data_IF_617035979190
#
_entry.id   IF_617035979190
#
_cell.length_a   1.000
_cell.length_b   1.000
_cell.length_c   1.000
_cell.angle_alpha   90.00
_cell.angle_beta   90.00
_cell.angle_gamma   90.00
#
_symmetry.space_group_name_H-M   'P 1'
#
loop_
_entity.id
_entity.type
_entity.pdbx_description
1 polymer ?
#
# COMPACT_ATOMS: atom_id res chain seq x y z
N UNK A 1 -10.08 -18.11 29.88
CA UNK A 1 -10.86 -16.63 30.23
C UNK A 1 -9.57 -15.61 30.48
N UNK A 2 -8.72 -15.61 31.54
CA UNK A 2 -8.17 -14.29 31.53
C UNK A 2 -7.23 -13.98 30.67
N UNK A 3 -6.14 -14.98 29.76
CA UNK A 3 -5.72 -14.58 28.42
C UNK A 3 -6.60 -13.74 27.31
N UNK A 4 -7.47 -13.99 26.98
CA UNK A 4 -8.09 -13.61 25.76
C UNK A 4 -8.65 -11.73 26.33
N UNK A 5 -8.84 -11.53 27.42
CA UNK A 5 -8.97 -9.95 28.17
C UNK A 5 -7.58 -9.48 28.07
N UNK A 6 -6.20 -10.28 27.94
CA UNK A 6 -5.09 -9.43 28.04
C UNK A 6 -4.86 -9.11 26.47
N UNK A 7 -5.16 -10.05 25.92
CA UNK A 7 -5.00 -9.90 24.30
C UNK A 7 -5.90 -8.90 24.16
N UNK A 8 -7.19 -8.74 24.04
CA UNK A 8 -8.27 -7.42 23.96
C UNK A 8 -7.32 -5.81 24.86
N UNK A 9 -6.97 -6.05 25.45
CA UNK A 9 -5.91 -4.43 26.32
C UNK A 9 -4.84 -4.33 25.60
N UNK A 10 -3.87 -5.45 24.74
CA UNK A 10 -3.01 -5.23 24.02
C UNK A 10 -3.15 -4.98 22.87
N UNK A 11 -4.36 -5.32 22.50
CA UNK A 11 -4.51 -4.56 20.97
C UNK A 11 -4.92 -3.54 21.40
N UNK A 12 -6.11 -3.03 21.84
CA UNK A 12 -6.29 -1.57 22.19
C UNK A 12 -5.17 -0.41 22.74
N UNK A 13 -4.45 -1.05 23.46
CA UNK A 13 -3.06 0.15 23.70
C UNK A 13 -1.86 -0.12 22.53
N UNK A 14 -2.11 -1.27 21.65
CA UNK A 14 -1.68 -1.35 20.47
C UNK A 14 -2.36 -0.29 19.30
N UNK A 15 -3.31 -0.25 19.20
CA UNK A 15 -4.18 0.58 18.58
C UNK A 15 -3.99 1.92 18.88
N UNK A 16 -3.65 2.66 20.00
CA UNK A 16 -3.81 3.74 20.51
C UNK A 16 -2.15 4.30 20.29
N UNK A 17 -0.89 3.24 20.33
CA UNK A 17 0.14 3.24 20.03
C UNK A 17 0.41 3.45 18.50
N UNK A 18 0.16 2.25 18.09
CA UNK A 18 0.05 2.59 16.24
C UNK A 18 -0.50 4.20 15.08
N UNK A 19 -1.10 4.65 16.31
CA UNK A 19 -1.80 6.31 15.74
C UNK A 19 -0.67 7.38 16.09
N UNK A 20 0.20 7.12 17.18
CA UNK A 20 1.58 7.68 17.33
C UNK A 20 2.63 7.68 17.08
N UNK A 21 2.68 6.38 16.32
CA UNK A 21 4.40 6.49 15.50
C UNK A 21 4.07 5.96 14.53
N UNK A 22 3.86 6.82 13.60
CA UNK A 22 3.88 6.97 12.01
C UNK A 22 5.02 6.17 11.12
N UNK A 23 5.21 4.48 11.11
CA UNK A 23 6.28 4.09 10.93
C UNK A 23 5.07 2.39 10.49
N UNK A 24 5.25 2.55 9.62
CA UNK A 24 5.92 1.41 8.42
C UNK A 24 4.73 -0.10 8.60
N UNK A 25 3.88 0.26 9.83
CA UNK A 25 2.93 -0.92 10.27
C UNK A 25 1.09 -1.04 9.35
N UNK A 26 1.16 0.74 9.12
CA UNK A 26 0.05 1.21 8.11
C UNK A 26 -0.36 0.43 6.78
N UNK A 27 1.39 0.59 6.29
CA UNK A 27 1.38 -0.06 5.06
C UNK A 27 1.05 -1.58 5.29
N UNK A 28 0.82 -2.03 6.01
CA UNK A 28 0.62 -3.91 6.49
C UNK A 28 -0.43 -3.81 6.71
N UNK A 29 -1.14 -2.65 7.13
CA UNK A 29 -2.80 -2.83 7.18
C UNK A 29 -3.51 -2.90 6.43
N UNK A 30 -2.90 -3.12 4.58
CA UNK A 30 -4.05 -3.00 3.93
C UNK A 30 -4.21 -4.79 3.04
N UNK A 31 -4.21 -5.62 4.21
CA UNK A 31 -4.56 -7.11 4.44
C UNK A 31 -6.15 -7.03 5.16
N UNK A 32 -6.40 -6.31 5.65
CA UNK A 32 -7.63 -6.50 6.87
C UNK A 32 -9.12 -5.04 6.47
N UNK A 33 -10.06 -5.91 5.77
CA UNK A 33 -11.25 -5.21 6.32
C UNK A 33 -11.21 -4.52 7.48
N UNK A 34 -11.53 -2.99 6.49
CA UNK A 34 -11.82 -1.94 7.92
C UNK A 34 -12.91 -2.54 8.57
N UNK A 35 -13.01 -2.38 9.58
CA UNK A 35 -14.58 -3.05 10.52
C UNK A 35 -15.92 -1.96 9.86
N UNK A 36 -16.83 -2.59 10.04
CA UNK A 36 -18.57 -2.47 9.42
C UNK A 36 -18.89 -1.00 10.32
N UNK A 37 -19.13 0.17 9.84
CA UNK A 37 -19.55 1.59 10.67
C UNK A 37 -20.99 0.76 11.31
N UNK A 38 -20.98 1.02 12.66
CA UNK A 38 -22.16 1.28 13.28
C UNK A 38 -22.87 2.38 12.92
N UNK A 39 -24.55 2.72 12.07
CA UNK A 39 -25.30 3.56 11.89
C UNK A 39 -26.50 3.22 12.71
N UNK A 40 -26.12 4.51 13.58
CA UNK A 40 -27.53 4.51 14.98
C UNK A 40 -28.41 5.40 14.31
N UNK A 41 -29.32 4.86 14.84
CA UNK A 41 -31.10 5.34 14.61
C UNK A 41 -32.20 5.23 15.69
N UNK A 42 -32.62 6.85 15.80
CA UNK A 42 -33.60 6.77 17.15
C UNK A 42 -34.51 5.36 17.27
N UNK A 43 -34.90 5.14 18.64
CA UNK A 43 -35.49 3.63 19.03
C UNK A 43 -37.20 3.61 17.78
N UNK A 44 -37.15 2.92 17.70
CA UNK A 44 -38.16 3.08 16.60
C UNK A 44 -38.43 3.83 15.35
N UNK A 45 -37.54 4.31 14.74
CA UNK A 45 -38.15 5.31 13.61
C UNK A 45 -37.03 4.67 12.83
N UNK A 46 -36.96 5.52 11.70
CA UNK A 46 -36.07 5.85 10.00
C UNK A 46 -35.14 6.85 10.45
N UNK A 47 -35.23 7.71 11.40
CA UNK A 47 -34.09 8.84 11.67
C UNK A 47 -33.21 8.75 12.61
N UNK A 48 -31.71 9.29 11.80
CA UNK A 48 -30.41 9.08 12.26
C UNK A 48 -30.10 9.44 13.59
N UNK A 49 -29.61 9.52 14.66
CA UNK A 49 -29.06 10.16 15.93
C UNK A 49 -28.01 10.84 15.64
N UNK A 50 -27.37 12.13 16.35
CA UNK A 50 -26.38 12.78 16.03
C UNK A 50 -24.99 11.87 15.51
N UNK A 51 -25.14 10.74 16.29
CA UNK A 51 -23.92 10.38 16.04
C UNK A 51 -24.07 9.13 14.91
N UNK A 52 -25.10 8.37 14.72
CA UNK A 52 -25.91 7.71 13.61
C UNK A 52 -25.13 8.96 11.97
N UNK A 53 -25.22 10.30 12.14
CA UNK A 53 -24.97 11.20 11.02
C UNK A 53 -23.42 11.35 10.81
N UNK A 54 -22.65 11.69 11.85
CA UNK A 54 -21.13 11.48 12.08
C UNK A 54 -21.12 9.92 11.38
N UNK A 55 -21.65 8.45 12.02
CA UNK A 55 -20.99 7.77 11.05
C UNK A 55 -21.50 7.22 10.02
N UNK A 56 -22.85 8.20 9.19
CA UNK A 56 -23.09 8.18 7.76
C UNK A 56 -22.17 8.82 7.52
N UNK A 57 -21.76 9.95 7.83
CA UNK A 57 -20.65 10.68 6.71
C UNK A 57 -19.32 9.96 6.75
N UNK A 58 -18.84 9.35 7.87
CA UNK A 58 -17.58 8.49 7.79
C UNK A 58 -17.87 7.35 6.57
N UNK A 59 -19.06 6.86 6.39
CA UNK A 59 -19.08 6.10 5.75
C UNK A 59 -19.34 6.28 3.94
N UNK A 60 -19.84 7.52 3.62
CA UNK A 60 -19.59 8.33 2.22
C UNK A 60 -18.35 8.90 2.35
N UNK A 61 -17.33 9.14 3.11
CA UNK A 61 -16.30 9.45 2.73
C UNK A 61 -15.39 8.09 2.35
N UNK A 62 -15.34 6.80 2.83
CA UNK A 62 -15.26 5.13 2.63
C UNK A 62 -15.69 5.09 1.11
N UNK A 63 -16.96 5.53 1.17
CA UNK A 63 -17.76 5.03 -0.48
C UNK A 63 -17.32 6.31 -1.56
N UNK A 64 -16.83 7.37 -1.51
CA UNK A 64 -16.53 8.39 -2.19
C UNK A 64 -15.06 7.93 -2.37
N UNK A 65 -13.91 6.96 -2.07
CA UNK A 65 -12.65 6.28 -2.05
C UNK A 65 -12.90 5.53 -2.86
N UNK A 66 -13.75 5.02 -3.39
CA UNK A 66 -14.24 3.78 -4.24
C UNK A 66 -14.60 3.84 -5.53
N UNK A 67 -14.69 3.22 -7.20
CA UNK A 67 -15.06 3.39 -8.32
C UNK A 67 -17.05 3.65 -8.35
N UNK A 68 -17.13 4.01 -9.09
CA UNK A 68 -18.91 4.38 -9.29
C UNK A 68 -19.26 3.15 -9.93
N UNK A 69 -19.03 2.41 -10.63
CA UNK A 69 -19.41 1.66 -11.53
C UNK A 69 -19.37 0.50 -10.49
N UNK A 70 -18.82 -0.14 -9.47
CA UNK A 70 -18.48 -1.30 -8.48
C UNK A 70 -19.05 -1.48 -7.35
N UNK A 71 -19.72 -0.19 -6.95
CA UNK A 71 -19.49 0.13 -5.19
C UNK A 71 -21.07 -0.61 -5.42
N UNK A 72 -20.99 -1.28 -4.13
CA UNK A 72 -21.94 -1.73 -2.83
C UNK A 72 -22.01 -1.35 -1.39
N UNK A 73 -22.95 -0.41 -0.96
CA UNK A 73 -23.31 -0.36 0.36
C UNK A 73 -23.47 -1.64 0.92
N UNK A 74 -23.15 -2.36 1.96
CA UNK A 74 -23.49 -3.66 2.65
C UNK A 74 -24.50 -3.15 3.23
N UNK A 75 -25.69 -3.25 4.10
CA UNK A 75 -26.31 -3.01 5.33
C UNK A 75 -27.02 -4.25 5.70
N UNK A 76 -26.81 -4.62 7.21
CA UNK A 76 -26.84 -5.37 7.75
C UNK A 76 -28.27 -5.06 9.16
N UNK A 77 -28.85 -4.91 9.31
CA UNK A 77 -29.98 -5.06 10.69
C UNK A 77 -29.88 -6.03 11.00
N UNK A 78 -30.01 -5.55 12.54
CA UNK A 78 -30.03 -6.56 14.07
C UNK A 78 -31.17 -7.75 13.84
N UNK A 79 -30.60 -9.34 13.80
CA UNK A 79 -31.13 -10.29 13.61
C UNK A 79 -33.72 -9.82 14.36
N UNK A 80 -33.14 -8.94 15.62
CA UNK A 80 -34.30 -8.74 15.91
C UNK A 80 -34.99 -7.55 15.30
N UNK A 81 -34.58 -6.96 14.01
CA UNK A 81 -35.31 -5.76 13.86
C UNK A 81 -36.48 -6.41 12.94
N UNK A 82 -37.31 -5.07 13.11
CA UNK A 82 -38.86 -5.29 11.83
C UNK A 82 -38.38 -5.05 10.65
N UNK A 83 -38.62 -6.10 9.76
CA UNK A 83 -37.79 -5.93 8.41
C UNK A 83 -38.31 -4.74 7.91
N UNK A 84 -39.80 -4.12 8.20
CA UNK A 84 -40.48 -3.01 7.33
C UNK A 84 -39.38 -1.69 7.72
N UNK A 85 -38.93 -1.86 9.17
CA UNK A 85 -38.24 -0.74 9.62
C UNK A 85 -36.59 -0.63 9.34
N UNK A 86 -36.63 -1.83 9.24
CA UNK A 86 -35.23 -2.18 8.48
C UNK A 86 -35.10 -1.54 6.59
N UNK A 87 -35.98 -1.78 5.86
CA UNK A 87 -36.17 -1.26 4.65
C UNK A 87 -36.26 0.42 4.78
N UNK A 88 -36.97 0.88 4.99
CA UNK A 88 -36.93 2.37 5.73
C UNK A 88 -35.51 3.01 5.78
N UNK A 89 -34.98 2.36 6.60
CA UNK A 89 -33.57 2.69 7.17
C UNK A 89 -32.86 2.72 6.35
N UNK A 90 -32.71 1.81 5.61
CA UNK A 90 -31.51 1.34 4.47
C UNK A 90 -32.13 2.54 3.31
N UNK A 91 -33.00 2.70 3.12
CA UNK A 91 -33.63 4.26 1.86
C UNK A 91 -33.27 5.29 2.47
N UNK A 92 -33.00 5.45 3.80
CA UNK A 92 -32.67 6.48 4.70
C UNK A 92 -31.40 6.99 4.17
N UNK A 93 -29.77 5.83 4.67
CA UNK A 93 -28.84 6.08 4.02
C UNK A 93 -28.78 6.17 2.43
N UNK A 94 -29.74 5.15 1.97
CA UNK A 94 -29.61 5.78 0.42
C UNK A 94 -29.34 7.18 -0.15
N UNK A 95 -30.78 7.42 0.34
CA UNK A 95 -31.36 8.85 -0.21
C UNK A 95 -30.52 9.86 0.53
N UNK A 96 -29.26 9.44 1.45
CA UNK A 96 -28.73 10.58 2.28
C UNK A 96 -26.80 10.47 1.14
N UNK A 97 -26.85 9.40 0.76
CA UNK A 97 -25.50 9.33 -0.48
C UNK A 97 -25.88 9.73 -1.65
N UNK A 98 -26.88 9.41 -2.24
CA UNK A 98 -27.59 10.23 -3.28
C UNK A 98 -27.52 11.78 -3.15
N UNK A 99 -27.79 12.37 -2.17
CA UNK A 99 -27.82 13.70 -1.97
C UNK A 99 -26.31 14.18 -1.78
N UNK A 100 -25.01 13.35 -1.04
CA UNK A 100 -23.75 13.82 -1.79
C UNK A 100 -23.50 13.58 -3.17
N UNK A 101 -24.52 13.00 -3.73
CA UNK A 101 -24.03 12.70 -4.94
C UNK A 101 -22.82 11.55 -4.98
N UNK A 102 -23.28 10.32 -4.54
CA UNK A 102 -22.84 9.32 -4.73
C UNK A 102 -23.70 8.48 -5.63
N UNK A 103 -22.84 7.90 -6.46
CA UNK A 103 -23.42 6.96 -7.49
C UNK A 103 -23.18 5.18 -6.85
N UNK A 104 -23.82 5.17 -6.11
CA UNK A 104 -23.71 3.68 -5.30
C UNK A 104 -24.99 2.95 -5.61
N UNK A 105 -24.32 1.45 -5.91
CA UNK A 105 -25.59 0.11 -5.35
C UNK A 105 -25.93 -0.08 -3.79
N UNK A 106 -26.88 0.07 -3.54
CA UNK A 106 -27.25 -0.09 -2.10
C UNK A 106 -27.84 -1.52 -1.23
N UNK A 107 -27.39 -2.86 -0.89
CA UNK A 107 -27.46 -3.88 -1.00
C UNK A 107 -27.73 -4.44 0.69
N UNK A 108 -28.73 -5.14 0.76
CA UNK A 108 -28.98 -5.73 2.37
C UNK A 108 -28.62 -6.97 2.16
N UNK A 109 -27.47 -7.16 2.30
CA UNK A 109 -26.91 -8.49 2.30
C UNK A 109 -25.92 -8.99 3.73
N UNK A 110 -25.71 -9.91 4.27
CA UNK A 110 -24.85 -10.53 5.24
C UNK A 110 -23.61 -9.59 4.74
N UNK A 111 -22.83 -9.41 6.26
CA UNK A 111 -21.49 -8.23 6.08
C UNK A 111 -20.31 -9.13 5.76
N UNK A 112 -19.57 -8.93 5.32
CA UNK A 112 -18.30 -9.90 5.03
C UNK A 112 -17.84 -11.15 6.12
N UNK A 113 -17.59 -10.07 7.36
CA UNK A 113 -17.29 -11.00 8.52
C UNK A 113 -17.97 -11.53 9.13
N UNK A 114 -18.87 -12.38 9.35
CA UNK A 114 -20.15 -13.21 9.99
C UNK A 114 -20.22 -12.95 11.26
N UNK A 115 -19.24 -12.58 11.81
CA UNK A 115 -19.14 -12.39 13.41
C UNK A 115 -19.86 -10.73 13.53
N UNK A 116 -19.39 -9.96 12.82
CA UNK A 116 -19.89 -8.75 12.82
C UNK A 116 -21.45 -8.56 12.85
N UNK A 117 -22.06 -8.87 14.20
CA UNK A 117 -23.82 -8.55 14.03
C UNK A 117 -23.95 -7.53 14.87
N UNK A 118 -24.98 -6.61 14.40
CA UNK A 118 -25.49 -5.06 15.60
C UNK A 118 -26.61 -5.63 16.65
N UNK A 119 -25.33 -4.97 17.64
CA UNK A 119 -25.95 -5.82 19.02
C UNK A 119 -27.20 -4.99 19.09
N UNK A 120 -27.78 -3.95 18.63
CA UNK A 120 -28.81 -3.05 19.00
C UNK A 120 -29.53 -3.11 17.85
N UNK A 121 -31.39 -3.53 18.12
CA UNK A 121 -32.14 -3.26 17.21
C UNK A 121 -32.58 -2.39 16.45
N UNK A 122 -31.67 -0.88 17.16
CA UNK A 122 -32.12 0.28 16.57
C UNK A 122 -30.48 0.40 15.55
N UNK A 123 -29.58 -0.24 15.32
CA UNK A 123 -28.58 -0.20 14.42
C UNK A 123 -28.41 -1.07 13.55
N UNK A 124 -27.85 -0.28 12.16
CA UNK A 124 -27.50 -0.85 10.74
C UNK A 124 -26.19 -1.67 11.03
N UNK A 125 -25.36 -2.25 10.75
CA UNK A 125 -24.05 -2.24 10.53
C UNK A 125 -24.18 -2.46 8.79
N UNK A 126 -22.70 -0.84 8.38
CA UNK A 126 -22.90 -0.82 7.28
C UNK A 126 -21.13 -1.01 7.23
N UNK A 127 -21.25 -1.51 5.62
CA UNK A 127 -19.62 -1.79 4.94
C UNK A 127 -19.90 -1.12 3.55
N UNK A 128 -18.80 -0.79 2.86
CA UNK A 128 -18.58 -0.28 1.53
C UNK A 128 -17.16 -1.44 0.90
N UNK A 129 -17.48 -1.90 -0.15
CA UNK A 129 -16.84 -2.88 -0.79
C UNK A 129 -17.32 -2.69 -2.37
N UNK A 130 -15.99 -3.43 -3.21
CA UNK A 130 -16.65 -4.37 -4.69
C UNK A 130 -16.98 -5.58 -4.78
N UNK A 131 -17.88 -6.13 -5.62
CA UNK A 131 -17.89 -7.13 -5.82
C UNK A 131 -16.99 -8.16 -5.79
N UNK A 132 -15.96 -8.01 -6.34
CA UNK A 132 -14.39 -9.23 -6.33
C UNK A 132 -13.54 -8.78 -4.69
N UNK A 133 -14.11 -8.05 -4.03
CA UNK A 133 -13.51 -8.33 -2.08
C UNK A 133 -12.68 -7.60 -2.17
N UNK A 134 -12.28 -6.54 -3.20
CA UNK A 134 -11.18 -5.84 -3.41
C UNK A 134 -11.81 -4.70 -2.16
N UNK A 135 -10.71 -3.69 -0.98
CA UNK A 135 -11.64 -2.41 -0.19
C UNK A 135 -11.03 -1.24 -1.12
N UNK A 136 -11.85 -0.56 -0.73
CA UNK A 136 -11.80 0.95 -1.45
C UNK A 136 -10.53 2.06 -1.19
N UNK A 137 -9.26 1.79 -1.75
CA UNK A 137 -8.45 2.65 -1.69
C UNK A 137 -8.60 4.08 -2.89
N UNK A 138 -8.31 5.23 -2.73
CA UNK A 138 -8.22 5.90 -3.42
C UNK A 138 -7.49 5.82 -4.33
N UNK A 139 -8.13 5.31 -5.87
CA UNK A 139 -7.64 4.77 -7.16
C UNK A 139 -7.90 5.37 -8.36
N UNK A 140 -7.39 5.40 -9.28
CA UNK A 140 -8.29 5.84 -10.62
C UNK A 140 -9.59 5.41 -10.50
N UNK A 141 -10.54 6.49 -11.11
CA UNK A 141 -12.02 6.22 -11.46
C UNK A 141 -12.97 6.21 -9.60
N UNK A 142 -12.16 6.44 -8.79
CA UNK A 142 -12.91 6.65 -7.08
C UNK A 142 -13.98 8.24 -7.32
N UNK A 143 -14.64 8.14 -6.56
CA UNK A 143 -16.01 9.74 -6.82
C UNK A 143 -15.05 10.65 -6.72
N UNK A 144 -14.01 10.41 -5.25
CA UNK A 144 -13.71 11.53 -4.64
C UNK A 144 -12.59 12.44 -5.43
N UNK A 145 -12.23 12.03 -6.96
CA UNK A 145 -11.50 12.79 -8.02
C UNK A 145 -12.44 14.16 -8.48
N UNK A 146 -14.25 13.11 -8.88
CA UNK A 146 -15.23 13.95 -9.27
C UNK A 146 -15.62 15.33 -8.20
N UNK A 147 -14.97 14.68 -6.63
CA UNK A 147 -15.62 15.80 -5.57
C UNK A 147 -14.51 16.59 -5.93
N UNK A 148 -13.03 16.19 -6.01
CA UNK A 148 -11.95 17.08 -5.83
C UNK A 148 -11.99 18.15 -6.82
N UNK A 149 -12.18 18.13 -8.08
CA UNK A 149 -12.26 18.73 -9.29
C UNK A 149 -13.53 19.95 -9.01
N UNK A 150 -14.72 19.41 -8.59
CA UNK A 150 -16.05 20.26 -7.76
C UNK A 150 -15.39 21.45 -6.84
N UNK A 151 -15.12 20.76 -6.09
CA UNK A 151 -13.89 22.07 -4.99
C UNK A 151 -13.00 22.41 -6.07
N UNK A 152 -12.21 22.00 -6.34
CA UNK A 152 -10.94 22.88 -6.92
C UNK A 152 -11.97 24.29 -7.99
N UNK A 153 -12.67 23.48 -8.41
CA UNK A 153 -13.57 24.91 -9.76
C UNK A 153 -13.97 26.34 -8.04
N UNK A 154 -14.43 25.50 -7.09
CA UNK A 154 -15.01 26.56 -6.55
C UNK A 154 -14.10 27.24 -5.86
N UNK A 155 -12.81 26.48 -5.43
CA UNK A 155 -11.48 27.25 -4.57
C UNK A 155 -10.85 28.40 -5.27
N UNK A 156 -10.91 27.72 -6.97
CA UNK A 156 -9.86 28.29 -8.07
C UNK A 156 -11.04 29.67 -8.47
N UNK A 157 -12.53 30.31 -8.22
CA UNK A 157 -13.64 30.82 -8.34
C UNK A 157 -13.64 30.62 -9.57
N UNK A 158 -13.57 29.85 -10.54
CA UNK A 158 -14.39 29.16 -11.55
C UNK A 158 -15.94 28.87 -11.41
N UNK A 159 -16.53 28.38 -10.07
CA UNK A 159 -17.21 28.46 -10.06
C UNK A 159 -18.01 28.83 -8.41
N UNK A 160 -19.13 29.93 -8.35
CA UNK A 160 -19.31 30.60 -6.99
C UNK A 160 -20.09 30.08 -6.05
N UNK A 161 -20.41 28.90 -6.27
CA UNK A 161 -21.34 28.18 -5.24
C UNK A 161 -20.07 27.05 -4.82
N UNK A 162 -19.65 26.81 -3.53
CA UNK A 162 -19.40 26.06 -2.51
C UNK A 162 -20.28 24.43 -3.42
N UNK A 163 -19.63 23.75 -3.59
CA UNK A 163 -20.51 21.62 -3.80
C UNK A 163 -21.07 21.42 -2.45
N UNK A 164 -22.17 21.07 -3.02
CA UNK A 164 -23.16 20.74 -1.46
C UNK A 164 -22.72 19.42 -1.18
N UNK A 165 -22.08 18.58 -1.36
CA UNK A 165 -21.30 17.59 -1.02
C UNK A 165 -20.96 17.98 0.63
N UNK A 166 -20.12 18.92 0.26
CA UNK A 166 -18.74 19.63 1.31
C UNK A 166 -19.90 20.56 2.24
N UNK A 167 -21.18 21.19 1.73
CA UNK A 167 -21.76 21.57 2.75
C UNK A 167 -22.66 20.98 3.52
N UNK A 168 -23.12 19.38 2.99
CA UNK A 168 -24.02 18.61 4.00
C UNK A 168 -23.10 17.86 4.58
N UNK A 169 -22.03 17.76 4.90
CA UNK A 169 -20.79 16.84 5.05
C UNK A 169 -21.06 17.81 6.78
N UNK A 170 -21.11 16.97 7.87
CA UNK A 170 -20.23 17.40 9.43
C UNK A 170 -19.08 18.06 9.21
N UNK A 171 -18.56 18.65 10.19
CA UNK A 171 -16.97 19.20 10.58
C UNK A 171 -16.11 18.34 10.19
N UNK A 172 -16.49 17.03 11.18
CA UNK A 172 -15.92 15.92 11.57
C UNK A 172 -16.23 15.31 9.86
N UNK A 173 -16.76 15.07 8.95
CA UNK A 173 -17.13 14.32 8.06
C UNK A 173 -16.24 14.99 6.42
N UNK A 174 -15.88 16.15 6.81
CA UNK A 174 -15.06 17.33 6.11
C UNK A 174 -13.62 17.33 6.35
N UNK A 175 -13.07 16.84 8.10
CA UNK A 175 -11.63 16.91 8.73
C UNK A 175 -11.57 15.23 7.75
N UNK A 176 -11.94 14.25 7.75
CA UNK A 176 -11.94 13.35 7.25
C UNK A 176 -11.55 12.95 5.89
N UNK A 177 -12.68 14.15 5.27
CA UNK A 177 -12.64 14.39 3.99
C UNK A 177 -11.26 14.93 3.10
N UNK A 178 -10.80 15.53 4.18
CA UNK A 178 -9.92 16.79 3.40
C UNK A 178 -8.59 16.22 3.12
N UNK A 179 -7.96 14.97 3.34
CA UNK A 179 -6.76 14.47 3.49
C UNK A 179 -7.23 13.79 2.13
N UNK A 180 -8.06 12.92 1.76
CA UNK A 180 -8.02 12.43 0.23
C UNK A 180 -8.92 13.15 -0.34
N UNK A 181 -9.15 14.39 -0.26
CA UNK A 181 -9.78 15.47 -1.34
C UNK A 181 -8.55 16.10 -1.94
N UNK A 182 -7.83 15.89 -1.05
CA UNK A 182 -5.59 17.03 -1.20
C UNK A 182 -5.46 15.71 -2.37
N UNK A 183 -5.34 14.76 -1.71
CA UNK A 183 -4.63 13.84 -2.45
C UNK A 183 -5.17 14.09 -3.96
N UNK A 184 -6.37 13.55 -4.13
CA UNK A 184 -6.81 13.87 -5.26
C UNK A 184 -6.92 15.14 -6.09
N UNK A 185 -7.12 15.90 -5.54
CA UNK A 185 -6.28 17.25 -5.97
C UNK A 185 -5.13 17.62 -6.94
N UNK A 186 -3.95 17.38 -6.25
CA UNK A 186 -2.87 16.62 -6.55
C UNK A 186 -2.25 15.52 -7.65
N UNK A 187 -3.39 14.90 -7.93
CA UNK A 187 -3.05 13.48 -8.68
C UNK A 187 -3.04 14.17 -10.25
N UNK A 188 -1.34 12.80 -10.61
CA UNK A 188 -0.66 13.13 -11.80
C UNK A 188 -1.25 11.76 -12.53
N UNK A 189 -2.39 11.19 -12.71
CA UNK A 189 -2.97 10.36 -13.71
C UNK A 189 -3.50 10.76 -14.66
N UNK A 190 -3.84 10.30 -16.02
CA UNK A 190 -4.68 10.62 -17.04
C UNK A 190 -5.87 10.18 -16.31
N UNK A 191 -6.76 12.02 -16.93
CA UNK A 191 -7.95 12.84 -16.47
C UNK A 191 -8.11 13.17 -15.18
N UNK A 192 -6.86 13.48 -14.46
CA UNK A 192 -6.58 14.30 -13.51
C UNK A 192 -6.49 15.81 -13.39
N UNK A 193 -7.38 16.40 -12.95
CA UNK A 193 -6.60 17.73 -12.90
C UNK A 193 -6.03 18.32 -12.23
N UNK A 194 -5.17 19.25 -12.04
CA UNK A 194 -4.09 19.73 -10.91
C UNK A 194 -4.73 21.09 -10.11
N UNK A 195 -5.13 21.08 -8.76
CA UNK A 195 -5.70 21.64 -8.02
C UNK A 195 -5.35 22.13 -6.92
N UNK A 196 -3.61 22.71 -7.21
CA UNK A 196 -2.57 22.97 -6.22
C UNK A 196 -3.15 24.03 -5.14
N UNK A 197 -4.31 24.71 -5.63
CA UNK A 197 -4.80 25.84 -4.37
C UNK A 197 -5.64 24.74 -3.63
N UNK A 198 -6.52 24.35 -4.34
CA UNK A 198 -7.65 23.64 -3.29
C UNK A 198 -6.81 22.24 -2.36
N UNK A 199 -5.97 21.92 -2.43
CA UNK A 199 -4.91 21.22 -1.76
C UNK A 199 -4.53 21.91 -0.24
N UNK A 200 -4.20 23.39 -0.78
CA UNK A 200 -3.84 24.47 0.54
C UNK A 200 -4.83 24.52 1.13
N UNK A 201 -5.98 25.39 0.13
CA UNK A 201 -7.10 25.49 1.35
C UNK A 201 -7.65 24.35 2.06
N UNK A 202 -7.81 23.23 1.48
CA UNK A 202 -8.03 22.13 2.79
C UNK A 202 -7.47 21.80 3.82
N UNK A 203 -6.04 22.26 3.55
CA UNK A 203 -4.71 22.38 4.86
C UNK A 203 -5.14 23.25 5.46
N UNK A 204 -5.42 24.68 4.73
CA UNK A 204 -6.12 25.39 5.69
C UNK A 204 -7.17 25.62 6.82
N UNK A 205 -8.23 24.57 6.06
CA UNK A 205 -9.62 24.49 7.34
C UNK A 205 -8.98 23.45 8.23
N UNK A 206 -8.02 22.45 7.39
CA UNK A 206 -8.03 21.31 8.46
C UNK A 206 -6.57 21.44 9.67
N UNK A 207 -5.42 22.37 9.28
CA UNK A 207 -4.45 22.54 9.87
C UNK A 207 -4.09 23.37 11.21
N UNK A 208 -4.57 24.60 11.15
CA UNK A 208 -4.99 25.97 12.43
C UNK A 208 -4.38 24.92 13.59
N UNK A 209 -5.56 23.86 13.94
CA UNK A 209 -5.15 23.44 15.21
C UNK A 209 -4.60 21.96 15.54
N UNK A 210 -4.45 21.39 14.31
CA UNK A 210 -3.79 20.35 13.90
C UNK A 210 -2.52 20.00 15.21
N UNK A 211 -2.05 18.52 15.21
CA UNK A 211 -0.69 18.34 15.83
C UNK A 211 -0.19 18.41 15.24
N UNK A 212 1.38 18.69 15.72
CA UNK A 212 2.61 18.76 14.62
C UNK A 212 2.57 17.51 13.55
N UNK A 213 2.70 16.11 14.48
CA UNK A 213 2.50 15.00 13.36
C UNK A 213 1.28 15.20 12.20
N UNK A 214 0.16 15.57 12.15
CA UNK A 214 -0.64 15.87 11.76
C UNK A 214 -0.55 16.73 10.46
N UNK A 215 0.27 17.83 10.83
CA UNK A 215 1.09 18.55 10.01
C UNK A 215 1.56 18.06 9.05
N UNK A 216 2.98 16.93 9.65
CA UNK A 216 3.91 16.89 9.15
C UNK A 216 3.39 15.69 8.33
N UNK A 217 2.26 14.64 8.26
CA UNK A 217 1.66 13.90 7.77
C UNK A 217 0.62 14.63 6.59
N UNK A 218 0.81 15.51 6.43
CA UNK A 218 -0.07 16.11 5.12
C UNK A 218 1.17 16.68 4.20
N UNK A 219 2.66 17.39 4.66
CA UNK A 219 3.93 17.82 4.20
C UNK A 219 4.64 15.96 3.54
N UNK A 220 4.01 15.10 4.17
CA UNK A 220 4.44 14.10 3.78
C UNK A 220 4.17 13.38 2.12
N UNK A 221 2.63 13.43 2.68
CA UNK A 221 1.67 13.28 1.65
C UNK A 221 1.93 14.05 0.17
N UNK A 222 1.83 15.25 0.31
CA UNK A 222 2.24 16.47 -0.72
C UNK A 222 3.75 16.22 -1.58
N UNK A 223 4.97 15.85 -0.32
CA UNK A 223 5.89 15.60 -1.08
C UNK A 223 6.15 14.17 -2.25
N UNK A 224 4.52 13.39 -1.43
CA UNK A 224 4.52 12.29 -2.70
C UNK A 224 4.26 12.26 -3.75
N UNK A 225 3.85 13.54 -4.20
CA UNK A 225 2.62 13.64 -5.68
C UNK A 225 2.67 14.73 -5.88
N UNK A 226 3.56 16.32 -5.15
CA UNK A 226 4.32 17.32 -5.98
C UNK A 226 5.31 17.68 -5.91
N UNK A 227 5.71 18.82 -6.87
CA UNK A 227 7.09 18.64 -7.48
C UNK A 227 7.77 20.23 -6.09
N UNK A 228 8.97 20.10 -6.15
CA UNK A 228 9.41 20.14 -4.53
C UNK A 228 9.54 21.80 -4.20
N UNK A 229 9.36 23.00 -5.48
CA UNK A 229 8.68 24.37 -4.89
C UNK A 229 7.32 23.99 -3.98
N UNK A 230 6.38 23.54 -4.66
CA UNK A 230 4.99 23.08 -4.08
C UNK A 230 5.40 22.88 -2.38
N UNK A 231 5.88 21.61 -2.13
CA UNK A 231 6.70 20.99 -0.82
C UNK A 231 6.70 21.81 0.17
N UNK A 232 7.79 22.68 -0.61
CA UNK A 232 8.64 24.00 0.19
C UNK A 232 7.98 24.72 0.45
N UNK A 233 6.88 25.44 -0.68
CA UNK A 233 5.99 26.42 -0.24
C UNK A 233 4.90 25.80 1.37
N UNK A 234 4.52 24.68 1.38
CA UNK A 234 3.50 24.16 1.89
C UNK A 234 4.71 24.15 3.50
N UNK A 235 5.84 23.83 3.48
CA UNK A 235 6.46 23.59 4.62
C UNK A 235 7.31 24.73 5.27
N UNK A 236 7.25 26.15 4.38
CA UNK A 236 7.31 27.32 5.21
C UNK A 236 6.20 27.40 5.66
N UNK A 237 5.21 27.63 4.73
CA UNK A 237 3.99 28.36 5.24
C UNK A 237 3.43 27.49 7.00
N UNK A 238 3.68 26.59 7.00
CA UNK A 238 3.37 25.83 8.04
C UNK A 238 4.62 25.78 9.25
N UNK A 239 5.89 26.40 8.74
CA UNK A 239 6.71 26.24 9.95
C UNK A 239 7.38 24.56 10.20
N UNK A 240 7.55 24.00 9.22
CA UNK A 240 7.98 22.59 10.05
C UNK A 240 9.00 22.53 8.93
N UNK A 241 9.92 21.48 9.82
CA UNK A 241 11.22 20.97 9.70
C UNK A 241 11.04 20.39 8.24
N UNK A 242 12.41 20.25 7.41
CA UNK A 242 12.46 18.85 6.55
C UNK A 242 11.94 17.68 7.01
N UNK A 243 11.57 16.97 5.77
CA UNK A 243 11.35 15.70 5.83
C UNK A 243 12.34 14.63 6.25
N UNK A 244 12.33 13.99 7.13
CA UNK A 244 13.58 12.89 7.93
C UNK A 244 14.14 11.72 6.77
N UNK A 245 15.55 11.29 7.35
CA UNK A 245 15.54 10.52 6.31
C UNK A 245 14.23 8.83 6.46
N UNK A 246 14.02 8.60 7.25
CA UNK A 246 12.71 7.71 7.59
C UNK A 246 11.60 7.92 6.93
N UNK A 247 11.13 9.21 7.01
CA UNK A 247 9.68 9.34 6.62
C UNK A 247 9.60 9.18 4.75
N UNK A 248 11.03 9.96 4.37
CA UNK A 248 11.31 9.81 2.76
C UNK A 248 11.65 8.31 2.49
N UNK A 249 12.14 7.36 2.70
CA UNK A 249 12.50 6.00 2.55
C UNK A 249 11.11 5.49 3.40
N UNK A 250 10.25 5.62 3.95
CA UNK A 250 9.09 4.99 4.38
C UNK A 250 7.75 5.19 3.47
N UNK A 251 7.85 6.57 2.64
CA UNK A 251 7.08 6.68 1.52
C UNK A 251 7.83 6.63 0.57
N UNK A 252 8.77 5.56 0.00
CA UNK A 252 9.09 5.46 -1.38
C UNK A 252 8.03 4.93 -1.74
N UNK A 253 6.97 4.12 -1.80
CA UNK A 253 6.29 3.23 -2.31
C UNK A 253 5.09 4.24 -2.45
N UNK A 254 4.89 5.39 -2.28
CA UNK A 254 3.75 6.46 -1.79
C UNK A 254 4.36 7.23 -3.20
N UNK A 255 5.61 7.69 -3.28
CA UNK A 255 6.03 8.72 -4.07
C UNK A 255 6.01 8.17 -5.92
N UNK A 256 6.28 6.66 -5.98
CA UNK A 256 5.88 5.82 -7.57
C UNK A 256 4.57 6.12 -7.75
N UNK A 257 4.17 5.70 -6.44
CA UNK A 257 2.05 5.68 -6.61
C UNK A 257 1.50 7.26 -7.00
N UNK A 258 2.31 8.22 -6.84
CA UNK A 258 1.58 9.24 -6.52
C UNK A 258 1.75 10.05 -8.11
N UNK A 259 2.12 9.56 -9.28
CA UNK A 259 1.90 9.91 -10.51
C UNK A 259 3.40 10.89 -10.93
N UNK A 260 3.90 11.54 -10.00
CA UNK A 260 5.26 12.26 -10.37
C UNK A 260 5.52 11.83 -11.33
N UNK A 261 6.48 12.68 -12.37
CA UNK A 261 7.36 11.90 -13.52
C UNK A 261 8.44 11.54 -13.14
N UNK A 262 8.91 10.41 -13.54
CA UNK A 262 9.78 9.23 -13.23
C UNK A 262 10.71 9.93 -12.50
N UNK A 263 11.36 11.24 -13.41
CA UNK A 263 12.75 11.98 -13.59
C UNK A 263 12.26 12.76 -11.67
N UNK A 264 11.61 13.01 -11.33
CA UNK A 264 11.40 13.35 -9.73
C UNK A 264 11.13 12.88 -8.87
N UNK A 265 10.82 11.04 -9.37
CA UNK A 265 11.00 10.15 -8.34
C UNK A 265 11.69 9.83 -8.07
N UNK A 266 13.16 9.68 -9.07
CA UNK A 266 14.59 9.11 -9.36
C UNK A 266 15.22 10.18 -8.78
N UNK A 267 15.13 11.33 -9.23
CA UNK A 267 15.91 12.34 -8.05
C UNK A 267 15.86 12.46 -6.32
N UNK A 268 14.45 11.97 -5.82
CA UNK A 268 14.37 12.12 -4.26
C UNK A 268 14.60 10.69 -4.21
N UNK A 269 14.97 9.47 -4.88
CA UNK A 269 14.67 8.03 -4.27
C UNK A 269 16.48 7.95 -4.27
N UNK A 270 17.24 8.82 -5.15
CA UNK A 270 18.40 8.98 -5.22
C UNK A 270 19.19 9.74 -4.72
N UNK A 271 18.50 10.69 -3.13
CA UNK A 271 18.91 11.99 -2.28
C UNK A 271 19.71 10.39 -1.28
N UNK A 272 20.92 11.09 -0.29
CA UNK A 272 21.56 10.05 0.17
C UNK A 272 20.81 9.31 0.90
N UNK A 273 21.05 7.97 1.28
CA UNK A 273 21.03 6.84 2.11
C UNK A 273 19.23 6.57 1.97
N UNK A 274 18.71 7.48 1.13
CA UNK A 274 16.92 6.88 0.99
C UNK A 274 17.19 5.60 0.35
N UNK A 275 17.27 5.03 -0.93
CA UNK A 275 17.57 3.68 -1.29
C UNK A 275 18.05 2.86 -0.09
N UNK A 276 19.01 2.89 0.60
CA UNK A 276 19.51 1.98 1.24
C UNK A 276 18.59 2.07 2.60
N UNK A 277 18.31 2.86 2.90
CA UNK A 277 16.91 2.85 4.22
C UNK A 277 15.94 1.79 3.93
N UNK A 278 15.62 2.63 2.39
CA UNK A 278 13.99 1.44 2.11
C UNK A 278 14.22 0.52 1.42
N UNK A 279 15.40 -0.44 1.08
CA UNK A 279 16.06 -1.84 1.26
C UNK A 279 15.86 -2.58 3.00
N UNK A 280 16.00 -1.59 3.66
CA UNK A 280 16.35 -2.35 5.22
C UNK A 280 14.76 -2.43 5.46
N UNK A 281 13.58 -1.94 4.98
CA UNK A 281 12.63 -2.15 5.55
C UNK A 281 11.65 -3.78 5.70
N UNK A 282 11.14 -4.03 6.67
CA UNK A 282 10.95 -5.51 6.12
C UNK A 282 9.51 -5.89 5.00
N UNK A 283 10.49 -6.78 3.95
CA UNK A 283 9.20 -6.79 3.17
C UNK A 283 8.23 -7.67 3.22
N UNK A 284 6.74 -6.68 3.18
CA UNK A 284 5.64 -7.76 3.69
C UNK A 284 5.01 -7.81 2.05
N UNK A 285 5.33 -9.17 2.41
CA UNK A 285 4.13 -10.16 0.87
C UNK A 285 3.03 -9.57 0.77
N UNK A 286 2.53 -8.90 -0.56
CA UNK A 286 1.41 -8.76 -1.02
C UNK A 286 1.50 -6.79 -0.72
N UNK A 287 2.27 -6.55 0.39
CA UNK A 287 2.32 -5.04 0.98
C UNK A 287 3.29 -4.41 0.08
N UNK A 288 3.45 -3.24 0.11
CA UNK A 288 4.51 -2.30 -0.46
C UNK A 288 5.54 -2.59 -0.19
N UNK A 289 7.08 -2.41 -0.82
CA UNK A 289 8.01 -3.23 -0.73
C UNK A 289 8.53 -2.75 -1.75
N UNK A 290 10.20 -3.08 -1.92
CA UNK A 290 10.98 -3.22 -3.40
C UNK A 290 10.61 -3.59 -4.53
N UNK A 291 9.58 -4.57 -4.03
CA UNK A 291 8.77 -5.44 -5.87
C UNK A 291 7.90 -4.59 -6.55
N UNK A 292 7.45 -3.74 -5.38
CA UNK A 292 6.34 -2.10 -5.83
C UNK A 292 7.06 -1.77 -6.92
N UNK A 293 7.78 -0.98 -6.57
CA UNK A 293 8.67 -0.01 -7.04
C UNK A 293 9.45 -0.35 -8.57
N UNK A 294 9.60 -1.67 -8.88
CA UNK A 294 10.45 -2.79 -10.11
C UNK A 294 8.88 -2.53 -10.96
N UNK A 295 7.89 -2.82 -10.11
CA UNK A 295 5.93 -2.97 -10.53
C UNK A 295 5.91 -1.55 -11.70
N UNK A 296 6.29 -1.05 -10.84
CA UNK A 296 5.68 0.59 -11.56
C UNK A 296 6.85 1.16 -12.02
N UNK A 297 8.13 0.99 -12.27
CA UNK A 297 8.87 1.06 -13.30
C UNK A 297 8.29 0.44 -14.43
N UNK A 298 8.40 -0.80 -14.62
CA UNK A 298 8.16 -1.77 -15.30
C UNK A 298 6.91 -1.57 -16.06
N UNK A 299 5.95 -0.97 -15.72
CA UNK A 299 4.46 -0.32 -16.40
C UNK A 299 4.83 0.78 -16.68
N UNK A 300 5.86 2.00 -16.54
CA UNK A 300 6.13 3.44 -16.97
C UNK A 300 7.57 3.12 -18.03
N UNK A 301 7.94 1.70 -18.53
CA UNK A 301 8.55 1.56 -18.99
C UNK A 301 10.24 2.44 -18.44
N UNK A 302 10.59 2.45 -17.62
CA UNK A 302 11.36 3.11 -16.79
C UNK A 302 12.47 2.35 -16.04
N UNK A 303 12.23 0.97 -16.30
CA UNK A 303 13.86 0.33 -15.33
C UNK A 303 15.21 0.59 -15.27
N UNK A 304 15.71 1.44 -16.95
CA UNK A 304 16.93 1.82 -16.84
C UNK A 304 16.97 2.90 -15.83
N UNK A 305 15.96 3.77 -15.01
CA UNK A 305 16.26 4.64 -13.93
C UNK A 305 16.23 3.67 -12.82
N UNK A 306 14.77 2.45 -12.95
CA UNK A 306 15.37 1.31 -11.65
C UNK A 306 16.83 1.01 -11.51
N UNK A 307 17.57 0.79 -12.68
CA UNK A 307 18.74 0.49 -12.26
C UNK A 307 19.50 1.40 -11.43
N UNK A 308 19.63 2.48 -12.20
CA UNK A 308 20.48 3.26 -10.69
C UNK A 308 19.90 3.43 -9.39
N UNK A 309 18.76 3.95 -9.45
CA UNK A 309 18.03 3.73 -8.24
C UNK A 309 18.58 2.18 -7.11
N UNK A 310 18.34 1.19 -7.67
CA UNK A 310 19.18 -0.38 -7.17
C UNK A 310 20.84 -0.11 -6.72
N UNK A 311 21.62 0.97 -7.55
CA UNK A 311 22.79 0.39 -7.22
C UNK A 311 22.83 2.00 -6.09
N UNK A 312 21.78 3.42 -6.25
CA UNK A 312 22.28 3.95 -4.57
C UNK A 312 21.72 3.25 -3.52
N UNK A 313 20.78 2.19 -3.81
CA UNK A 313 21.10 1.48 -2.13
C UNK A 313 22.26 0.78 -1.77
N UNK A 314 23.11 0.25 -2.17
CA UNK A 314 24.20 -0.01 -1.76
C UNK A 314 24.14 -1.04 -1.61
N UNK A 315 24.62 -2.34 -0.68
CA UNK A 315 24.33 -3.59 0.04
C UNK A 315 22.86 -4.12 0.16
N UNK A 316 22.09 -2.77 0.28
CA UNK A 316 20.57 -2.98 0.63
C UNK A 316 20.31 -3.34 -1.13
N UNK A 317 20.96 -2.90 -2.02
CA UNK A 317 20.32 -3.71 -3.38
C UNK A 317 19.80 -5.21 -3.33
N UNK A 318 20.56 -6.22 -2.71
CA UNK A 318 20.06 -7.49 -2.14
C UNK A 318 19.04 -7.73 -1.81
N UNK A 319 18.43 -6.96 -1.80
CA UNK A 319 16.97 -7.40 -1.25
C UNK A 319 15.58 -6.51 -2.37
N UNK A 320 15.74 -6.25 -3.17
CA UNK A 320 15.34 -5.60 -4.86
C UNK A 320 15.72 -6.73 -5.69
N UNK A 321 16.88 -7.34 -5.68
CA UNK A 321 17.54 -8.24 -6.57
C UNK A 321 16.57 -9.66 -6.16
N UNK A 322 16.76 -9.67 -5.27
CA UNK A 322 16.00 -11.18 -4.36
C UNK A 322 14.62 -11.42 -4.97
N UNK A 323 13.85 -9.87 -4.58
CA UNK A 323 12.43 -9.90 -4.75
C UNK A 323 11.93 -9.71 -6.70
N UNK A 324 12.77 -9.07 -7.18
CA UNK A 324 12.72 -9.13 -8.86
C UNK A 324 13.18 -10.45 -9.41
N UNK A 325 14.07 -11.18 -8.54
CA UNK A 325 14.33 -12.66 -9.52
C UNK A 325 13.40 -13.52 -8.78
N UNK A 326 12.65 -13.75 -7.96
CA UNK A 326 12.14 -14.56 -7.48
C UNK A 326 10.30 -14.29 -8.41
N UNK A 327 10.16 -12.77 -8.62
CA UNK A 327 9.05 -12.42 -9.94
C UNK A 327 9.30 -13.12 -10.84
N UNK A 328 10.79 -12.80 -11.39
CA UNK A 328 10.87 -12.96 -13.07
C UNK A 328 11.04 -14.36 -12.70
N UNK A 329 11.39 -15.17 -12.08
CA UNK A 329 11.52 -16.56 -12.21
C UNK A 329 10.15 -17.12 -12.12
N UNK A 330 9.13 -16.84 -11.61
CA UNK A 330 7.74 -17.24 -11.78
C UNK A 330 6.84 -16.25 -12.97
N UNK A 331 7.22 -15.91 -13.33
CA UNK A 331 6.59 -14.83 -14.48
C UNK A 331 7.05 -14.96 -15.90
N UNK A 332 6.53 -15.50 -17.23
CA UNK A 332 7.36 -15.78 -18.20
C UNK A 332 7.37 -14.35 -19.03
N UNK A 333 6.54 -13.57 -18.66
CA UNK A 333 6.31 -12.28 -19.76
C UNK A 333 7.20 -11.15 -18.82
N UNK A 334 7.16 -11.65 -17.56
CA UNK A 334 8.56 -10.22 -16.58
C UNK A 334 9.75 -10.72 -16.85
N UNK A 335 10.15 -12.00 -16.65
CA UNK A 335 11.23 -12.70 -17.45
C UNK A 335 12.00 -11.97 -18.19
N UNK A 336 11.20 -12.25 -19.62
CA UNK A 336 11.67 -11.52 -20.70
C UNK A 336 11.44 -9.79 -20.88
N UNK A 337 10.53 -9.27 -20.39
CA UNK A 337 10.98 -8.18 -20.36
C UNK A 337 11.86 -7.42 -19.23
N UNK A 338 12.14 -8.24 -18.06
CA UNK A 338 13.54 -7.62 -17.25
C UNK A 338 14.71 -8.26 -17.47
N UNK A 339 14.59 -9.41 -18.27
CA UNK A 339 16.35 -10.25 -18.55
C UNK A 339 17.17 -9.24 -19.27
N UNK A 340 17.07 -7.91 -19.89
CA UNK A 340 17.76 -7.14 -20.35
C UNK A 340 19.14 -6.45 -19.11
N UNK A 341 17.94 -6.12 -18.45
CA UNK A 341 18.94 -5.33 -16.62
C UNK A 341 19.53 -6.79 -15.57
N UNK A 342 19.04 -7.94 -15.86
CA UNK A 342 19.88 -8.89 -14.65
C UNK A 342 21.48 -8.67 -14.71
N UNK A 343 21.93 -8.57 -15.57
CA UNK A 343 23.50 -8.43 -15.32
C UNK A 343 23.69 -7.37 -14.59
N UNK A 344 22.63 -6.56 -15.00
CA UNK A 344 23.35 -4.88 -14.16
C UNK A 344 22.28 -5.43 -12.45
N UNK A 345 21.96 -6.17 -12.25
CA UNK A 345 21.34 -6.33 -10.92
C UNK A 345 22.05 -7.03 -10.19
N UNK A 346 22.48 -8.22 -11.19
CA UNK A 346 23.33 -9.72 -10.31
C UNK A 346 24.80 -8.57 -9.77
N UNK A 347 25.33 -7.56 -10.09
CA UNK A 347 26.37 -7.05 -9.65
C UNK A 347 26.68 -6.43 -8.42
N UNK A 348 26.96 -7.06 -7.42
CA UNK A 348 27.37 -6.24 -5.84
C UNK A 348 25.89 -6.45 -5.61
N UNK A 349 24.88 -7.55 -5.95
CA UNK A 349 24.15 -8.45 -5.06
C UNK A 349 24.38 -9.52 -4.65
N UNK A 350 25.55 -10.28 -4.86
CA UNK A 350 26.05 -11.77 -4.41
C UNK A 350 26.49 -11.89 -3.08
N UNK A 351 26.54 -11.02 -2.42
CA UNK A 351 26.91 -11.26 -0.77
C UNK A 351 25.25 -11.40 -0.17
N UNK A 352 24.73 -11.93 0.50
CA UNK A 352 24.15 -11.98 1.74
C UNK A 352 23.77 -10.40 2.07
N UNK A 353 23.11 -10.25 2.42
CA UNK A 353 22.94 -8.67 3.13
C UNK A 353 21.94 -9.00 4.52
N UNK A 354 22.04 -8.73 5.27
CA UNK A 354 21.39 -8.41 6.40
C UNK A 354 20.55 -7.09 7.16
N UNK A 355 19.60 -7.01 6.64
CA UNK A 355 18.85 -5.54 7.06
C UNK A 355 18.64 -5.82 8.08
N UNK A 356 19.41 -4.56 9.32
CA UNK A 356 18.84 -3.91 10.58
C UNK A 356 18.00 -4.55 11.21
N UNK A 357 17.12 -3.82 10.33
CA UNK A 357 15.28 -4.60 10.94
C UNK A 357 14.72 -5.47 10.43
N UNK A 358 15.17 -6.54 9.82
CA UNK A 358 14.77 -7.91 9.43
C UNK A 358 15.17 -8.86 9.77
N UNK A 359 14.42 -9.84 10.29
CA UNK A 359 15.16 -11.31 11.37
C UNK A 359 15.53 -12.27 9.87
N UNK A 360 15.37 -11.78 8.60
CA UNK A 360 15.90 -12.77 7.09
C UNK A 360 16.84 -11.91 6.28
N UNK A 361 17.84 -12.10 6.13
CA UNK A 361 18.74 -11.83 5.06
C UNK A 361 18.07 -11.72 3.72
N UNK A 362 18.62 -10.62 3.19
CA UNK A 362 18.29 -10.45 1.34
C UNK A 362 19.25 -11.27 1.05
N UNK A 363 18.94 -13.06 0.19
CA UNK A 363 20.28 -13.32 -0.29
C UNK A 363 19.80 -13.77 -2.08
N UNK A 364 19.98 -13.13 -2.75
CA UNK A 364 19.55 -13.51 -4.00
C UNK A 364 19.61 -15.14 -4.79
N UNK A 365 21.00 -15.10 -4.37
CA UNK A 365 22.28 -16.60 -4.48
C UNK A 365 21.15 -17.67 -4.41
N UNK A 366 21.02 -17.45 -2.96
CA UNK A 366 20.80 -18.76 -2.31
C UNK A 366 18.78 -18.66 -3.26
N UNK A 367 18.15 -17.70 -3.15
CA UNK A 367 16.61 -17.58 -3.50
C UNK A 367 16.96 -18.58 -4.73
N UNK A 368 17.81 -17.98 -5.97
CA UNK A 368 17.83 -18.64 -6.90
C UNK A 368 18.13 -20.08 -7.01
N UNK A 369 19.45 -20.31 -6.25
CA UNK A 369 19.60 -21.65 -6.17
C UNK A 369 18.58 -22.94 -5.63
N UNK A 370 17.90 -21.88 -4.88
CA UNK A 370 16.58 -22.48 -4.26
C UNK A 370 15.49 -23.47 -5.50
N UNK A 371 15.57 -22.10 -5.87
CA UNK A 371 14.20 -22.97 -6.93
C UNK A 371 14.43 -23.22 -7.92
N UNK A 372 15.93 -23.27 -8.75
CA UNK A 372 16.13 -23.26 -9.83
C UNK A 372 15.98 -25.59 -9.64
N UNK A 373 16.89 -25.46 -8.59
CA UNK A 373 17.58 -27.10 -8.42
C UNK A 373 16.53 -27.45 -6.86
N UNK A 374 15.91 -26.84 -6.18
CA UNK A 374 15.41 -28.00 -4.33
C UNK A 374 14.02 -27.79 -4.70
N UNK A 375 13.21 -26.29 -5.63
CA UNK A 375 11.73 -26.86 -5.00
C UNK A 375 11.08 -27.61 -5.46
N UNK A 376 11.28 -28.63 -7.02
CA UNK A 376 10.44 -29.56 -7.46
C UNK A 376 10.23 -28.42 -8.60
N UNK A 377 10.31 -27.24 -8.72
CA UNK A 377 9.26 -26.63 -9.84
C UNK A 377 9.09 -27.06 -11.19
N UNK A 378 8.02 -26.63 -12.04
CA UNK A 378 8.10 -26.87 -13.39
C UNK A 378 8.98 -27.09 -14.40
N UNK A 379 9.42 -27.44 -15.08
CA UNK A 379 10.91 -27.28 -15.89
C UNK A 379 10.99 -25.86 -16.38
N UNK A 380 9.49 -25.36 -17.35
CA UNK A 380 9.76 -24.03 -17.49
C UNK A 380 10.38 -23.19 -16.35
N UNK A 381 9.82 -22.89 -15.19
CA UNK A 381 10.08 -21.76 -14.34
C UNK A 381 11.54 -22.38 -13.89
N UNK A 382 11.75 -23.91 -13.47
CA UNK A 382 13.03 -24.15 -13.29
C UNK A 382 14.29 -23.70 -14.15
N UNK A 383 13.90 -23.70 -15.65
CA UNK A 383 14.47 -23.09 -17.04
C UNK A 383 14.92 -21.71 -16.51
N UNK A 384 13.69 -21.32 -16.33
CA UNK A 384 14.52 -19.73 -15.79
C UNK A 384 15.13 -19.13 -14.50
N UNK A 385 14.92 -19.72 -13.88
CA UNK A 385 15.81 -19.44 -12.57
C UNK A 385 17.70 -20.14 -12.87
N UNK A 386 17.31 -20.96 -13.74
CA UNK A 386 18.83 -21.27 -13.76
C UNK A 386 19.46 -20.68 -15.24
N UNK A 387 18.43 -19.52 -16.17
CA UNK A 387 18.39 -18.51 -16.76
C UNK A 387 19.23 -17.24 -15.51
N UNK A 388 18.79 -17.35 -14.79
CA UNK A 388 19.16 -16.25 -14.01
C UNK A 388 20.36 -16.92 -13.14
N UNK A 389 20.45 -18.04 -12.98
CA UNK A 389 21.85 -18.11 -12.33
C UNK A 389 22.96 -18.14 -13.09
N UNK A 390 22.96 -18.33 -14.62
CA UNK A 390 23.95 -17.84 -15.30
C UNK A 390 24.31 -16.66 -15.28
N UNK A 391 23.62 -15.77 -15.06
CA UNK A 391 24.07 -14.60 -15.00
C UNK A 391 24.70 -13.95 -13.60
N UNK A 392 24.25 -14.66 -12.98
CA UNK A 392 25.19 -14.60 -11.81
C UNK A 392 26.58 -15.03 -11.44
N UNK A 393 26.51 -16.20 -12.73
CA UNK A 393 27.78 -17.05 -12.80
C UNK A 393 28.93 -15.63 -13.17
N UNK A 394 28.04 -14.81 -14.24
CA UNK A 394 28.48 -14.06 -15.58
C UNK A 394 29.31 -12.58 -14.48
N UNK A 395 28.42 -12.30 -13.22
CA UNK A 395 27.94 -11.10 -12.57
C UNK A 395 29.30 -11.62 -11.17
N UNK A 396 30.23 -13.21 -11.38
CA UNK A 396 31.32 -13.10 -10.52
C UNK A 396 30.48 -14.13 -9.48
N UNK A 397 29.88 -14.53 -9.17
CA UNK A 397 29.46 -15.52 -8.42
C UNK A 397 30.27 -17.03 -8.50
N UNK A 398 30.59 -17.64 -7.64
CA UNK A 398 31.48 -18.78 -7.93
C UNK A 398 30.94 -19.95 -6.80
N UNK A 399 31.66 -20.66 -6.82
CA UNK A 399 31.11 -22.14 -5.65
C UNK A 399 31.75 -21.76 -4.40
N UNK A 400 32.46 -20.64 -4.35
CA UNK A 400 32.99 -20.58 -2.82
C UNK A 400 32.25 -19.55 -2.37
N UNK A 401 31.05 -18.83 -3.28
CA UNK A 401 30.67 -17.35 -2.32
C UNK A 401 29.67 -18.40 -1.84
N UNK A 402 29.58 -17.26 -0.26
CA UNK A 402 28.86 -17.69 1.05
C UNK A 402 27.35 -18.12 0.92
N UNK A 403 27.03 -17.53 -0.32
CA UNK A 403 25.37 -18.48 -0.67
C UNK A 403 25.20 -19.48 -1.31
N UNK A 404 26.45 -20.00 -1.98
CA UNK A 404 26.31 -21.12 -2.75
C UNK A 404 26.94 -22.64 -2.08
N UNK A 405 27.85 -22.14 -0.87
CA UNK A 405 28.37 -22.88 0.06
C UNK A 405 26.91 -23.74 0.75
N UNK A 406 26.15 -23.06 1.16
CA UNK A 406 24.91 -23.10 2.21
C UNK A 406 24.27 -23.86 1.50
N UNK A 407 24.30 -24.20 -0.16
CA UNK A 407 24.02 -25.53 -1.09
C UNK A 407 25.05 -26.99 -1.02
N UNK A 408 25.92 -26.66 -1.14
CA UNK A 408 27.35 -27.95 -1.65
C UNK A 408 28.07 -27.86 -0.50
N UNK A 409 27.69 -27.52 1.07
CA UNK A 409 28.59 -28.38 2.07
C UNK A 409 27.55 -28.61 3.10
N UNK A 410 27.97 -29.45 3.94
CA UNK A 410 27.01 -30.74 4.62
C UNK A 410 26.63 -29.28 5.86
N UNK A 411 25.29 -29.16 6.18
CA UNK A 411 24.28 -28.53 7.26
C UNK A 411 25.30 -28.49 8.92
N UNK A 412 25.48 -27.58 8.95
CA UNK A 412 26.15 -28.11 10.06
C UNK A 412 24.75 -28.83 10.89
N UNK A 413 24.79 -28.94 12.35
CA UNK A 413 24.34 -30.56 12.94
C UNK A 413 23.03 -29.83 13.67
N UNK A 414 21.59 -29.93 12.83
CA UNK A 414 19.96 -28.98 13.35
C UNK A 414 19.60 -28.00 12.31
N UNK A 415 20.39 -27.87 11.38
CA UNK A 415 20.23 -26.88 10.09
C UNK A 415 19.18 -27.71 9.64
N UNK A 416 18.37 -26.92 8.74
CA UNK A 416 17.29 -27.20 8.00
C UNK A 416 18.03 -26.85 6.97
N UNK A 417 18.66 -27.62 5.58
CA UNK A 417 19.03 -26.83 4.30
C UNK A 417 17.54 -27.32 3.71
N UNK A 418 17.50 -26.69 2.54
CA UNK A 418 16.25 -27.26 1.69
C UNK A 418 16.67 -28.43 0.86
N UNK A 419 17.60 -28.61 0.38
CA UNK A 419 18.57 -29.86 -0.67
C UNK A 419 19.92 -29.29 -0.40
N UNK A 420 20.54 -30.79 -1.26
CA UNK A 420 21.98 -30.32 -1.46
C UNK A 420 22.65 -30.76 -2.68
N UNK A 421 23.42 -29.85 -3.44
CA UNK A 421 24.25 -29.34 -4.56
C UNK A 421 25.43 -29.74 -4.55
N UNK A 422 25.54 -30.59 -5.97
CA UNK A 422 27.13 -30.99 -6.01
C UNK A 422 27.18 -30.35 -7.57
N UNK A 423 28.82 -29.80 -7.86
CA UNK A 423 28.68 -29.71 -9.50
C UNK A 423 29.02 -31.11 -10.22
N UNK A 424 28.88 -30.63 -11.77
CA UNK A 424 28.59 -31.22 -12.66
C UNK A 424 30.02 -31.42 -12.92
N UNK A 425 30.06 -32.76 -13.03
CA UNK A 425 31.21 -33.11 -13.64
C UNK A 425 31.89 -32.39 -14.88
N UNK A 426 33.02 -31.62 -15.09
CA UNK A 426 33.64 -31.09 -16.49
C UNK A 426 32.72 -29.85 -16.84
N UNK A 427 31.80 -29.46 -15.55
CA UNK A 427 30.95 -27.88 -16.11
C UNK A 427 31.16 -27.35 -14.42
N UNK A 428 32.46 -26.98 -14.48
CA UNK A 428 32.92 -26.27 -12.78
C UNK A 428 31.65 -25.24 -12.51
N UNK A 429 30.31 -24.42 -12.96
CA UNK A 429 29.72 -23.74 -13.01
C UNK A 429 28.35 -24.33 -12.91
N UNK A 430 28.24 -25.71 -12.99
CA UNK A 430 27.00 -26.04 -13.23
C UNK A 430 26.34 -26.99 -11.92
N UNK A 431 25.31 -26.90 -11.34
CA UNK A 431 25.09 -27.71 -10.51
C UNK A 431 23.83 -28.01 -10.64
N UNK A 432 23.72 -29.97 -9.81
CA UNK A 432 22.85 -30.48 -9.97
C UNK A 432 22.60 -30.77 -8.32
N UNK A 433 21.07 -31.32 -8.12
CA UNK A 433 20.35 -31.69 -6.88
C UNK A 433 21.04 -33.12 -6.67
N UNK A 434 21.65 -33.41 -5.76
CA UNK A 434 21.94 -34.82 -5.06
C UNK A 434 20.96 -35.38 -3.79
N UNK A 435 20.44 -36.74 -3.82
CA UNK A 435 19.77 -37.07 -3.07
C UNK A 435 20.23 -36.82 -1.64
N UNK A 436 19.33 -36.68 -0.33
CA UNK A 436 19.94 -36.79 0.56
C UNK A 436 20.26 -38.01 1.36
N UNK A 437 21.54 -38.70 1.63
CA UNK A 437 21.87 -40.01 2.37
C UNK A 437 20.93 -40.12 3.52
#
# INVERSE_FOLDING_TARGET
>A
MKLWRALERLGRAAFIVAASLGGSWVAAMTIMPPAPIPLQFEARTDRLTRDGLVALNELAVRAAQCPANELALHLSPAKRAQTALAKRRVATVQKRMEQLGLKLVVEMKPLRDGQARPRHRDTLLADVGAADDVWCDLRAGSQAFAWAEAMGQYVEGAEPRMPAFWQRLSKQGRSGLAMPLAVAAVCAGPGCTRHPELYHWLAEQSLREASMQTRRWWLLQLWARAEGAEVERFRQRWGLAPLTLQERAGHAHELAAGGLPWAVIEQRLREPEVMSYFGEQPMILGGPGPHWLLGVATQQGQLDAFDRLIEAAGPAKGCFVMAAFWEAGGDQEQFEAWRPHFASWARGATVPYQPKNSPVSCNPVAAVLREAFCTGNAADVAARYEAIWDILLEAGVTLESPAVRLFTEPAAEGARQPCRLEPIPGYASRLRQVERP
#
